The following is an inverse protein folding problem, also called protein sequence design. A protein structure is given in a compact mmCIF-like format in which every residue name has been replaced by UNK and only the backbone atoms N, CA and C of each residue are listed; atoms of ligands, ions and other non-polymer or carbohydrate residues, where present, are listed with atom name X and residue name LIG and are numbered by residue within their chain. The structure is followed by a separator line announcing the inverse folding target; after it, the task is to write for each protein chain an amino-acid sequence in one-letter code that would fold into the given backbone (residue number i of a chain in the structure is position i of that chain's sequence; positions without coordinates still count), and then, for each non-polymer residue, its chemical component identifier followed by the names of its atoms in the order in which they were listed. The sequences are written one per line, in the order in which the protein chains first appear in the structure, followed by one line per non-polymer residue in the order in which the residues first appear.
data_IF_669233599028
#
_entry.id   IF_669233599028
#
_cell.length_a   1.000
_cell.length_b   1.000
_cell.length_c   1.000
_cell.angle_alpha   90.00
_cell.angle_beta   90.00
_cell.angle_gamma   90.00
#
_symmetry.space_group_name_H-M   'P 1'
#
loop_
_entity.id
_entity.type
_entity.pdbx_description
1 polymer ?
#
# COMPACT_ATOMS: atom_id res chain seq x y z
N UNK A 1 -20.48 20.39 12.25
CA UNK A 1 -20.46 20.16 12.53
C UNK A 1 -20.12 19.74 12.10
N UNK A 2 -19.72 19.82 12.06
CA UNK A 2 -19.58 19.05 12.25
C UNK A 2 -19.82 18.63 11.96
N UNK A 3 -20.06 18.47 12.06
CA UNK A 3 -20.22 17.79 11.30
C UNK A 3 -20.49 16.91 10.90
N UNK A 4 -20.19 17.59 10.34
CA UNK A 4 -20.41 17.04 10.24
C UNK A 4 -20.23 15.77 9.99
N UNK A 5 -19.87 15.84 10.74
CA UNK A 5 -19.88 14.99 10.40
C UNK A 5 -20.15 13.91 9.74
N UNK A 6 -20.08 14.07 10.08
CA UNK A 6 -21.12 13.34 9.97
C UNK A 6 -21.58 12.47 9.58
N UNK A 7 -21.84 12.79 10.06
CA UNK A 7 -22.74 11.23 9.62
C UNK A 7 -22.43 10.83 8.41
N UNK A 8 -21.84 10.65 7.90
CA UNK A 8 -21.22 9.58 6.75
C UNK A 8 -21.12 8.47 7.31
N UNK A 9 -21.25 7.32 6.61
CA UNK A 9 -21.02 5.58 7.11
C UNK A 9 -19.57 5.83 7.56
N UNK A 10 -18.92 5.02 8.48
CA UNK A 10 -17.33 5.00 8.79
C UNK A 10 -16.56 4.75 8.07
N UNK A 11 -17.22 3.68 6.76
CA UNK A 11 -15.99 3.59 5.62
C UNK A 11 -15.59 4.96 4.67
N UNK A 12 -16.81 5.69 4.62
CA UNK A 12 -17.13 7.20 3.95
C UNK A 12 -16.37 8.98 4.70
N UNK A 13 -16.12 8.01 5.70
CA UNK A 13 -15.72 9.13 6.52
C UNK A 13 -14.08 9.51 6.31
N UNK A 14 -13.51 10.86 6.09
CA UNK A 14 -12.07 10.98 5.99
C UNK A 14 -11.65 10.78 7.58
N UNK A 15 -10.66 9.57 7.67
CA UNK A 15 -9.96 9.72 8.50
C UNK A 15 -8.84 10.55 9.07
N UNK A 16 -8.70 11.65 8.54
CA UNK A 16 -7.92 12.94 8.75
C UNK A 16 -9.02 14.21 9.01
N UNK A 17 -8.47 14.93 9.62
CA UNK A 17 -9.66 16.23 9.56
C UNK A 17 -8.88 17.59 8.25
N UNK A 18 -9.80 18.23 8.08
CA UNK A 18 -9.77 18.74 7.14
C UNK A 18 -8.70 19.89 7.02
N UNK A 19 -8.27 20.19 8.28
CA UNK A 19 -6.65 21.11 8.19
C UNK A 19 -5.89 20.51 8.39
N UNK A 20 -5.12 19.15 8.02
CA UNK A 20 -4.12 18.19 7.91
C UNK A 20 -3.43 18.84 6.58
N UNK A 21 -1.91 18.54 7.09
CA UNK A 21 -1.34 18.48 5.61
C UNK A 21 -0.31 17.32 5.18
N UNK A 22 -1.03 17.07 3.76
CA UNK A 22 -0.72 15.54 3.42
C UNK A 22 0.70 15.52 3.11
N UNK A 23 1.64 14.57 2.97
CA UNK A 23 2.92 14.25 2.70
C UNK A 23 3.24 13.42 2.05
N UNK A 24 4.36 13.08 0.99
CA UNK A 24 4.54 12.54 0.37
C UNK A 24 6.01 11.36 1.19
N UNK A 25 5.62 9.94 1.78
CA UNK A 25 7.04 9.19 2.08
C UNK A 25 7.49 8.01 1.26
N UNK A 26 8.27 8.72 1.05
CA UNK A 26 8.99 7.59 -0.18
C UNK A 26 9.39 6.16 0.35
N UNK A 27 8.89 5.08 0.15
CA UNK A 27 9.13 3.94 1.13
C UNK A 27 10.86 3.34 0.24
N UNK A 28 11.83 3.63 0.95
CA UNK A 28 13.18 3.53 0.57
C UNK A 28 13.40 2.08 -0.12
N UNK A 29 14.45 1.55 -0.86
CA UNK A 29 14.49 0.53 -1.72
C UNK A 29 12.82 -0.37 -2.25
N UNK A 30 13.00 -0.85 -3.04
CA UNK A 30 12.39 -1.84 -3.89
C UNK A 30 11.43 -2.91 -2.76
N UNK A 31 10.36 -3.43 -3.94
CA UNK A 31 9.89 -4.56 -2.89
C UNK A 31 10.09 -5.60 -4.08
N UNK A 32 10.86 -7.02 -4.38
CA UNK A 32 10.86 -8.13 -4.87
C UNK A 32 9.84 -9.13 -4.58
N UNK A 33 9.32 -9.31 -5.65
CA UNK A 33 7.98 -10.30 -5.32
C UNK A 33 8.74 -11.34 -6.40
N UNK A 34 8.93 -12.91 -6.03
CA UNK A 34 8.75 -13.59 -6.74
C UNK A 34 8.06 -14.23 -7.09
N UNK A 35 7.62 -14.66 -8.49
CA UNK A 35 6.80 -15.51 -8.69
C UNK A 35 6.85 -16.96 -9.31
N UNK A 36 6.15 -17.78 -8.70
CA UNK A 36 6.44 -19.05 -8.59
C UNK A 36 5.45 -19.45 -8.92
N UNK A 37 6.16 -20.84 -9.79
CA UNK A 37 5.24 -21.97 -10.67
C UNK A 37 6.19 -22.55 -11.10
N UNK A 38 4.94 -23.89 -10.80
CA UNK A 38 5.58 -25.11 -10.90
C UNK A 38 6.82 -25.53 -9.88
N UNK A 39 6.22 -24.79 -8.87
CA UNK A 39 7.89 -24.71 -7.78
C UNK A 39 9.23 -23.99 -8.52
N UNK A 40 9.11 -23.60 -9.27
CA UNK A 40 9.83 -22.43 -9.48
C UNK A 40 9.96 -20.91 -9.92
N UNK A 41 10.73 -20.10 -9.89
CA UNK A 41 10.76 -19.24 -9.75
C UNK A 41 10.66 -18.63 -11.06
N UNK A 42 9.67 -17.99 -11.91
CA UNK A 42 9.40 -18.09 -13.31
C UNK A 42 9.87 -16.50 -13.83
N UNK A 43 9.40 -15.78 -12.91
CA UNK A 43 9.62 -13.85 -12.81
C UNK A 43 9.61 -13.64 -11.19
N UNK A 44 10.63 -11.90 -11.61
CA UNK A 44 10.17 -11.38 -10.39
C UNK A 44 9.04 -10.16 -10.51
N UNK A 45 8.67 -9.65 -9.46
CA UNK A 45 8.20 -8.42 -9.65
C UNK A 45 8.92 -7.37 -8.88
N UNK A 46 8.84 -6.39 -9.29
CA UNK A 46 9.94 -5.42 -8.63
C UNK A 46 8.66 -4.15 -8.47
N UNK A 47 8.59 -3.74 -7.34
CA UNK A 47 7.47 -2.35 -7.01
C UNK A 47 8.27 -1.62 -5.97
N UNK A 48 7.62 -0.23 -6.68
CA UNK A 48 8.45 0.55 -5.51
C UNK A 48 7.22 1.71 -5.17
N UNK A 49 6.95 1.63 -3.84
CA UNK A 49 5.83 2.43 -3.01
C UNK A 49 5.78 3.74 -2.51
N UNK A 50 5.43 4.49 -2.33
CA UNK A 50 5.34 5.25 -1.96
C UNK A 50 3.73 5.37 -0.70
N UNK A 51 3.98 6.50 0.43
CA UNK A 51 2.54 6.47 1.08
C UNK A 51 2.65 8.17 1.00
N UNK A 52 0.82 8.56 1.27
CA UNK A 52 0.38 9.87 1.37
C UNK A 52 0.03 9.52 2.78
N UNK A 53 1.05 10.43 3.63
CA UNK A 53 0.79 10.31 5.32
C UNK A 53 0.36 11.54 5.68
N UNK A 54 -0.43 11.46 7.27
CA UNK A 54 -0.09 13.01 7.71
C UNK A 54 0.92 13.31 7.62
N UNK A 55 1.42 14.50 7.01
CA UNK A 55 2.52 15.25 7.58
C UNK A 55 3.17 15.21 8.73
N UNK A 56 2.21 15.36 9.70
CA UNK A 56 3.02 15.91 11.04
C UNK A 56 3.31 14.38 11.70
N UNK A 57 2.67 13.13 11.20
CA UNK A 57 3.06 11.81 11.73
C UNK A 57 4.22 11.17 11.11
N UNK A 58 5.18 12.24 10.06
CA UNK A 58 6.48 11.14 9.85
C UNK A 58 6.96 10.49 10.34
N UNK A 59 7.24 11.04 11.36
CA UNK A 59 8.45 10.55 12.52
C UNK A 59 7.77 9.06 12.81
N UNK A 60 6.45 9.08 13.34
CA UNK A 60 5.80 7.67 13.11
C UNK A 60 5.89 6.77 12.26
N UNK A 61 6.18 7.60 11.05
CA UNK A 61 6.22 6.34 9.73
C UNK A 61 7.15 5.72 9.63
N UNK A 62 8.41 6.69 9.88
CA UNK A 62 9.60 6.10 9.79
C UNK A 62 10.02 5.16 10.76
N UNK A 63 9.88 5.39 12.12
CA UNK A 63 9.39 4.75 13.05
C UNK A 63 8.94 2.91 12.75
N UNK A 64 7.93 2.98 12.28
CA UNK A 64 7.11 1.68 11.94
C UNK A 64 7.69 1.18 10.70
N UNK A 65 8.18 2.22 9.81
CA UNK A 65 8.83 1.67 8.64
C UNK A 65 9.26 0.10 8.21
N UNK A 66 10.21 -0.46 9.42
CA UNK A 66 9.98 -2.17 8.64
C UNK A 66 8.83 -2.81 9.19
N UNK A 67 8.40 -3.00 10.36
CA UNK A 67 7.17 -3.55 10.16
C UNK A 67 6.10 -2.59 8.87
N UNK A 68 5.65 -2.16 8.20
CA UNK A 68 5.27 -1.65 7.19
C UNK A 68 5.80 -2.56 5.97
N UNK A 69 7.12 -2.23 6.20
CA UNK A 69 7.65 -3.32 4.89
C UNK A 69 7.37 -4.75 5.01
N UNK A 70 7.53 -5.08 6.29
CA UNK A 70 6.46 -6.65 6.60
C UNK A 70 5.73 -6.78 6.35
N UNK A 71 4.58 -5.99 6.68
CA UNK A 71 3.31 -6.23 6.37
C UNK A 71 2.75 -6.25 4.59
N UNK A 72 3.15 -5.35 4.12
CA UNK A 72 3.49 -4.82 3.03
C UNK A 72 3.60 -6.29 1.58
N UNK A 73 5.09 -6.81 2.58
CA UNK A 73 5.74 -7.63 1.38
C UNK A 73 4.73 -8.56 1.88
N UNK A 74 3.80 -9.24 3.00
CA UNK A 74 3.48 -10.52 2.92
C UNK A 74 1.72 -10.21 1.97
N UNK A 75 1.39 -8.75 2.28
CA UNK A 75 0.30 -8.60 1.17
C UNK A 75 0.58 -8.55 -0.79
N UNK A 76 1.54 -8.33 -0.57
CA UNK A 76 2.02 -8.34 -2.32
C UNK A 76 2.52 -10.26 -2.44
N UNK A 77 2.85 -11.05 -1.47
CA UNK A 77 2.97 -12.51 -1.27
C UNK A 77 1.64 -12.75 -1.70
N UNK A 78 0.24 -12.72 -0.99
CA UNK A 78 -0.94 -12.74 -1.18
C UNK A 78 -1.15 -12.66 -2.12
N UNK A 79 -1.13 -11.65 -2.96
CA UNK A 79 -2.20 -11.00 -4.16
C UNK A 79 -1.18 -11.73 -5.47
N UNK A 80 -0.03 -11.91 -5.21
CA UNK A 80 0.84 -12.66 -5.92
C UNK A 80 0.16 -14.70 -6.09
N UNK A 81 -0.10 -14.76 -4.67
CA UNK A 81 -0.50 -16.60 -4.57
C UNK A 81 -2.01 -16.43 -5.37
N UNK A 82 -2.80 -15.20 -5.28
CA UNK A 82 -3.60 -15.52 -5.79
C UNK A 82 -3.95 -15.28 -7.51
N UNK A 83 -2.77 -14.99 -8.13
CA UNK A 83 -2.74 -14.88 -9.25
C UNK A 83 -2.93 -13.21 -10.08
N UNK A 84 -2.82 -12.25 -8.55
CA UNK A 84 -3.11 -10.89 -8.89
C UNK A 84 -2.05 -10.17 -10.14
N UNK A 85 -0.69 -10.86 -10.03
CA UNK A 85 0.50 -10.14 -10.59
C UNK A 85 0.78 -11.34 -12.02
N UNK A 86 -0.40 -12.11 -12.61
CA UNK A 86 -0.36 -12.72 -13.47
C UNK A 86 -1.02 -12.21 -15.01
N UNK A 87 -0.99 -12.62 -16.45
CA UNK A 87 -2.11 -11.67 -17.04
C UNK A 87 -1.55 -9.63 -17.30
N UNK A 88 -2.29 -9.18 -17.29
CA UNK A 88 -2.76 -7.97 -17.33
C UNK A 88 -2.59 -7.27 -15.47
N UNK A 89 -1.60 -7.49 -15.09
CA UNK A 89 -1.01 -6.96 -13.97
C UNK A 89 -0.88 -5.72 -13.52
N UNK A 90 -0.88 -4.97 -14.79
CA UNK A 90 -1.22 -3.23 -14.49
C UNK A 90 -2.63 -3.21 -14.58
N UNK A 91 -3.53 -4.22 -14.67
CA UNK A 91 -4.87 -3.51 -15.18
C UNK A 91 -5.50 -2.28 -13.59
N UNK A 92 -5.78 -1.47 -13.92
CA UNK A 92 -6.72 -0.42 -12.65
C UNK A 92 -7.40 -1.43 -11.80
N UNK A 93 -8.63 -2.41 -12.16
CA UNK A 93 -8.89 -3.29 -11.29
C UNK A 93 -8.10 -4.13 -10.09
N UNK A 94 -6.71 -4.74 -10.76
CA UNK A 94 -6.08 -5.73 -10.45
C UNK A 94 -5.48 -4.42 -9.23
N UNK A 95 -5.00 -3.36 -9.57
CA UNK A 95 -3.72 -2.53 -8.69
C UNK A 95 -4.76 -1.55 -7.67
N UNK A 96 -6.12 -1.78 -8.09
CA UNK A 96 -6.52 -0.72 -7.14
C UNK A 96 -7.08 -1.91 -6.20
N UNK A 97 -7.09 -3.06 -6.03
CA UNK A 97 -7.25 -3.96 -5.36
C UNK A 97 -5.82 -4.06 -4.41
N UNK A 98 -4.78 -4.43 -4.94
CA UNK A 98 -3.61 -4.21 -4.46
C UNK A 98 -3.78 -2.92 -3.64
N UNK A 99 -3.40 -2.06 -4.12
CA UNK A 99 -3.39 -0.59 -3.43
C UNK A 99 -4.18 -0.49 -1.81
N UNK A 100 -5.57 -1.28 -2.06
CA UNK A 100 -6.50 -1.27 -0.92
C UNK A 100 -5.85 -2.33 -0.17
N UNK A 101 -5.51 -3.17 -0.21
CA UNK A 101 -5.23 -4.26 0.32
C UNK A 101 -3.64 -3.64 1.36
N UNK A 102 -2.99 -3.14 0.49
CA UNK A 102 -1.59 -2.28 1.08
C UNK A 102 -1.63 -1.29 2.18
N UNK A 103 -2.76 -0.48 1.92
CA UNK A 103 -3.36 0.60 2.83
C UNK A 103 -4.20 -0.19 3.97
N UNK A 104 -4.97 -0.58 3.91
CA UNK A 104 -5.19 -1.52 4.70
C UNK A 104 -4.01 -2.15 6.17
N UNK A 105 -3.09 -2.86 5.47
CA UNK A 105 -2.36 -3.15 6.33
C UNK A 105 -1.17 -2.03 6.61
N UNK A 106 -0.94 -1.14 6.04
CA UNK A 106 -0.40 0.07 6.77
C UNK A 106 -1.26 0.71 7.71
N UNK A 107 -2.73 0.59 7.81
CA UNK A 107 -3.14 1.83 8.61
C UNK A 107 -3.34 0.50 9.84
N UNK A 108 -3.10 -0.63 9.88
CA UNK A 108 -3.58 -1.38 10.97
C UNK A 108 -1.87 -1.38 11.91
N UNK A 109 -0.92 -0.79 11.48
CA UNK A 109 0.29 -0.67 11.94
C UNK A 109 0.14 0.47 12.51
N UNK A 110 -0.11 1.85 11.73
CA UNK A 110 0.22 3.13 12.10
C UNK A 110 -1.05 3.68 12.17
N UNK A 111 -1.97 3.58 11.67
CA UNK A 111 -3.32 3.97 12.25
C UNK A 111 -3.51 4.70 11.07
N UNK A 112 -5.11 4.99 10.88
CA UNK A 112 -6.05 5.36 9.59
C UNK A 112 -5.71 6.86 9.88
N UNK A 113 -5.12 7.34 10.88
CA UNK A 113 -4.91 9.09 10.74
C UNK A 113 -3.58 8.78 10.40
N UNK A 114 -3.00 8.32 9.72
CA UNK A 114 -1.34 8.50 10.10
C UNK A 114 -0.73 8.21 8.32
N UNK A 115 -1.80 7.08 7.63
CA UNK A 115 -1.33 6.35 6.07
C UNK A 115 -3.01 6.95 5.56
N UNK A 116 -2.56 7.59 4.79
CA UNK A 116 -3.87 8.21 3.58
C UNK A 116 -4.09 7.42 2.48
N UNK A 117 -3.03 6.80 1.91
CA UNK A 117 -3.03 6.45 0.59
C UNK A 117 -1.74 5.88 0.35
N UNK A 118 -1.43 4.43 -0.52
CA UNK A 118 -0.93 3.81 -0.91
C UNK A 118 -0.53 3.90 -2.60
N UNK A 119 1.09 4.65 -2.63
CA UNK A 119 1.45 5.00 -4.40
C UNK A 119 1.56 3.91 -4.64
N UNK A 120 1.94 3.29 -6.33
CA UNK A 120 2.94 2.81 -6.96
C UNK A 120 3.32 2.96 -7.75
N UNK A 121 4.31 3.32 -7.40
CA UNK A 121 5.16 4.63 -8.44
C UNK A 121 5.71 3.91 -9.68
N UNK A 122 6.15 2.83 -9.39
CA UNK A 122 7.03 1.44 -10.04
C UNK A 122 6.64 0.36 -10.43
N UNK A 123 6.47 -0.47 -10.93
CA UNK A 123 6.11 -2.05 -11.02
C UNK A 123 6.41 -2.48 -12.59
N UNK A 124 7.26 -2.99 -12.51
CA UNK A 124 8.00 -4.14 -13.48
C UNK A 124 8.05 -5.40 -13.10
N UNK A 125 7.89 -6.34 -14.30
CA UNK A 125 8.12 -7.79 -14.38
C UNK A 125 9.54 -7.89 -15.02
N UNK A 126 10.20 -8.84 -14.07
CA UNK A 126 11.42 -9.11 -14.85
C UNK A 126 11.37 -10.53 -15.13
N UNK A 127 12.62 -11.18 -16.17
CA UNK A 127 12.26 -12.75 -16.13
C UNK A 127 11.32 -13.24 -17.06
N UNK A 128 11.25 -14.85 -17.40
CA UNK A 128 10.55 -15.41 -18.49
C UNK A 128 9.09 -15.04 -18.32
#
# INVERSE_FOLDING_TARGET
PEAEEVTAPAELRPALPANIQIGVFEIPNQFMVPLIVEDRIASVLILTLALEINEAQRATVSTDLPRLRDAMLQVMFDHANSGGFSGAFTANTTLSALRRALLEAGQKISGQDVIVKVLITDILRSGA
#
